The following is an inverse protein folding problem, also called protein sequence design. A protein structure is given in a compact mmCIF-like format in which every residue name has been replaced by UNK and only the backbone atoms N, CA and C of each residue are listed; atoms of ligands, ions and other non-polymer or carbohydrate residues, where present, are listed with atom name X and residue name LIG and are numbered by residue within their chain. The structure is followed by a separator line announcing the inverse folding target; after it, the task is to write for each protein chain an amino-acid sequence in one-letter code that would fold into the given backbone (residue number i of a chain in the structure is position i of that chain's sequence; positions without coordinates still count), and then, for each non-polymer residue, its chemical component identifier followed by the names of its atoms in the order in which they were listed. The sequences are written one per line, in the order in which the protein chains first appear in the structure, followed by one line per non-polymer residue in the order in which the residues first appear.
data_IF_796873651875
#
_entry.id   IF_796873651875
#
_cell.length_a   1.000
_cell.length_b   1.000
_cell.length_c   1.000
_cell.angle_alpha   90.00
_cell.angle_beta   90.00
_cell.angle_gamma   90.00
#
_symmetry.space_group_name_H-M   'P 1'
#
loop_
_entity.id
_entity.type
_entity.pdbx_description
1 polymer ?
#
# COMPACT_ATOMS: atom_id res chain seq x y z
N UNK A 1 -29.12 2.91 25.40
CA UNK A 1 -27.85 2.65 25.40
C UNK A 1 -27.72 2.42 24.18
N UNK A 2 -26.52 3.27 23.12
CA UNK A 2 -26.27 2.75 21.96
C UNK A 2 -25.64 2.10 21.70
N UNK A 3 -25.28 0.85 21.18
CA UNK A 3 -24.19 0.27 21.24
C UNK A 3 -22.94 0.87 20.57
N UNK A 4 -21.82 0.66 20.72
CA UNK A 4 -20.62 1.52 19.49
C UNK A 4 -20.64 1.29 18.23
N UNK A 5 -20.60 1.43 17.43
CA UNK A 5 -20.65 1.60 16.13
C UNK A 5 -19.53 1.46 16.00
N UNK A 6 -19.20 0.05 15.99
CA UNK A 6 -17.62 -0.11 15.50
C UNK A 6 -17.78 -0.43 13.63
N UNK A 7 -17.66 1.06 13.01
CA UNK A 7 -17.40 0.69 11.61
C UNK A 7 -15.87 0.37 11.40
N UNK A 8 -16.33 -0.93 11.51
CA UNK A 8 -15.35 -2.06 11.07
C UNK A 8 -16.05 -2.02 9.86
N UNK A 9 -15.56 -0.69 8.57
CA UNK A 9 -15.42 -0.65 7.35
C UNK A 9 -13.36 -1.40 7.58
N UNK A 10 -14.19 -2.87 7.35
CA UNK A 10 -12.82 -3.65 6.41
C UNK A 10 -12.41 -3.19 5.08
N UNK A 11 -11.72 -2.17 5.23
CA UNK A 11 -11.33 -1.58 4.13
C UNK A 11 -10.68 -2.90 3.38
N UNK A 12 -11.20 -3.18 2.50
CA UNK A 12 -10.40 -4.34 1.34
C UNK A 12 -9.51 -3.94 0.89
N UNK A 13 -7.85 -4.41 0.96
CA UNK A 13 -6.79 -3.69 0.01
C UNK A 13 -7.58 -3.81 -1.26
N UNK A 14 -7.26 -2.53 -1.87
CA UNK A 14 -7.66 -2.65 -3.21
C UNK A 14 -6.31 -3.74 -4.01
N UNK A 15 -4.93 -3.14 -3.90
CA UNK A 15 -4.34 -4.11 -4.26
C UNK A 15 -3.28 -5.01 -3.18
N UNK A 16 -3.38 -6.05 -3.17
CA UNK A 16 -2.30 -6.95 -2.60
C UNK A 16 -0.82 -7.25 -3.38
N UNK A 17 0.17 -6.27 -3.54
CA UNK A 17 1.82 -6.79 -4.24
C UNK A 17 2.25 -8.19 -3.68
N UNK A 18 2.82 -9.13 -4.01
CA UNK A 18 3.54 -9.82 -3.46
C UNK A 18 5.05 -9.39 -4.30
N UNK A 19 5.91 -9.58 -3.20
CA UNK A 19 7.19 -8.62 -3.65
C UNK A 19 7.80 -10.05 -3.45
N UNK A 20 9.28 -10.56 -4.01
CA UNK A 20 10.15 -11.49 -4.02
C UNK A 20 11.24 -10.29 -2.99
N UNK A 21 11.68 -10.58 -2.41
CA UNK A 21 12.86 -10.03 -1.58
C UNK A 21 13.90 -10.69 -1.44
N UNK A 22 14.12 -12.02 -1.43
CA UNK A 22 15.19 -12.61 -2.10
C UNK A 22 14.53 -14.15 -2.77
N UNK A 23 15.27 -15.11 -3.20
CA UNK A 23 15.07 -16.33 -3.94
C UNK A 23 14.32 -17.48 -2.99
N UNK A 24 13.24 -17.30 -3.56
CA UNK A 24 12.16 -17.96 -2.30
C UNK A 24 11.22 -17.22 -1.38
N UNK A 25 11.60 -15.98 -0.91
CA UNK A 25 11.15 -15.44 0.04
C UNK A 25 10.66 -14.05 -0.22
N UNK A 26 9.00 -14.14 0.34
CA UNK A 26 8.05 -13.08 -0.40
C UNK A 26 7.41 -12.41 0.79
N UNK A 27 7.26 -11.14 0.69
CA UNK A 27 6.82 -10.35 1.19
C UNK A 27 5.18 -9.72 0.49
N UNK A 28 4.09 -9.63 1.09
CA UNK A 28 2.75 -9.04 1.07
C UNK A 28 2.68 -7.66 1.49
N UNK A 29 2.49 -6.25 0.32
CA UNK A 29 2.07 -5.55 0.83
C UNK A 29 0.52 -4.93 -0.05
N UNK A 30 -0.02 -4.87 0.94
CA UNK A 30 -1.62 -4.35 1.30
C UNK A 30 -1.57 -2.85 0.72
N UNK A 31 -2.74 -2.60 0.36
CA UNK A 31 -2.48 -1.45 -0.15
C UNK A 31 -4.27 -0.59 -0.71
N UNK A 32 -4.42 0.28 0.19
CA UNK A 32 -6.08 1.04 0.34
C UNK A 32 -5.83 2.31 -0.38
N UNK A 33 -7.35 2.18 -0.91
CA UNK A 33 -7.40 3.38 -1.50
C UNK A 33 -6.82 4.46 -1.27
N UNK A 34 -6.98 5.23 -0.03
CA UNK A 34 -6.59 6.66 0.72
C UNK A 34 -5.25 6.36 1.00
N UNK A 35 -4.36 5.41 0.54
CA UNK A 35 -3.21 4.93 1.10
C UNK A 35 -2.25 6.37 0.30
N UNK A 36 -1.10 6.69 1.00
CA UNK A 36 -0.28 7.55 0.35
C UNK A 36 1.05 7.06 -0.48
N UNK A 37 1.32 6.75 -1.47
CA UNK A 37 2.19 5.90 -1.96
C UNK A 37 3.82 5.60 -1.33
N UNK A 38 3.99 6.66 -1.19
CA UNK A 38 5.31 7.01 -0.70
C UNK A 38 5.73 6.36 1.49
N UNK A 39 4.11 6.68 1.96
CA UNK A 39 3.78 6.24 2.53
C UNK A 39 3.44 4.62 3.13
N UNK A 40 3.03 3.97 2.44
CA UNK A 40 3.17 2.64 1.99
C UNK A 40 4.60 1.45 1.84
N UNK A 41 5.23 2.51 1.20
CA UNK A 41 6.81 1.86 0.72
C UNK A 41 7.60 1.95 2.25
N UNK A 42 7.34 3.24 2.62
CA UNK A 42 8.01 3.08 4.33
C UNK A 42 7.60 2.20 5.07
N UNK A 43 6.09 2.03 5.25
CA UNK A 43 5.75 1.07 5.84
C UNK A 43 5.88 0.06 5.74
N UNK A 44 6.17 -0.41 4.71
CA UNK A 44 6.61 -1.56 3.60
C UNK A 44 8.22 -2.20 4.05
N UNK A 45 9.05 -0.82 4.23
CA UNK A 45 10.36 -1.27 4.86
C UNK A 45 10.44 -1.38 6.26
N UNK A 46 9.56 -0.60 7.07
CA UNK A 46 9.88 -0.47 8.79
C UNK A 46 9.10 -1.94 9.27
N UNK A 47 8.18 -2.25 7.97
CA UNK A 47 7.51 -3.92 8.72
C UNK A 47 8.86 -4.86 8.37
N UNK A 48 9.05 -5.10 7.38
CA UNK A 48 10.47 -6.18 6.56
C UNK A 48 11.70 -5.98 7.03
N UNK A 49 11.83 -4.75 7.81
CA UNK A 49 13.60 -4.12 8.27
C UNK A 49 14.42 -4.52 7.42
N UNK A 50 13.99 -3.66 5.83
CA UNK A 50 14.59 -3.36 4.76
C UNK A 50 15.22 -2.32 4.75
N UNK A 51 16.11 -1.90 4.14
CA UNK A 51 16.96 -0.55 3.86
C UNK A 51 16.58 -0.30 2.18
N UNK A 52 15.76 0.40 1.94
CA UNK A 52 15.75 0.78 0.24
C UNK A 52 16.60 2.47 0.26
N UNK A 53 17.34 2.55 -1.05
CA UNK A 53 17.87 3.54 -1.36
C UNK A 53 16.76 4.50 -1.66
N UNK A 54 17.01 5.98 -1.55
CA UNK A 54 15.94 6.96 -2.01
C UNK A 54 15.23 7.23 -3.40
N UNK A 55 16.57 6.83 -4.21
CA UNK A 55 15.71 6.30 -5.76
C UNK A 55 14.71 4.87 -5.50
N UNK A 56 15.21 3.67 -5.26
CA UNK A 56 14.40 3.03 -5.19
C UNK A 56 12.53 3.02 -4.68
N UNK A 57 13.18 3.89 -3.51
CA UNK A 57 11.54 4.06 -2.89
C UNK A 57 10.70 5.26 -3.24
N UNK A 58 11.40 6.04 -4.28
CA UNK A 58 10.92 6.88 -5.14
C UNK A 58 9.99 6.02 -6.55
N UNK A 59 10.83 5.18 -7.02
CA UNK A 59 10.23 3.92 -8.35
C UNK A 59 9.51 3.43 -7.39
N UNK A 60 9.57 2.78 -6.15
CA UNK A 60 8.46 1.92 -5.80
C UNK A 60 6.95 2.63 -5.62
N UNK A 61 7.17 3.64 -5.07
CA UNK A 61 6.07 4.47 -4.53
C UNK A 61 5.44 5.57 -6.37
N UNK A 62 5.99 5.39 -6.98
CA UNK A 62 5.32 5.60 -8.70
C UNK A 62 4.48 4.16 -8.93
N UNK A 63 5.11 3.11 -8.78
CA UNK A 63 4.52 1.93 -9.09
C UNK A 63 2.98 1.94 -8.68
N UNK A 64 3.67 1.77 -6.95
CA UNK A 64 2.40 1.87 -6.05
C UNK A 64 0.95 3.07 -6.71
N UNK A 65 1.59 4.32 -6.73
CA UNK A 65 0.64 5.35 -7.71
C UNK A 65 -0.20 5.06 -8.74
N UNK A 66 0.51 4.13 -9.80
CA UNK A 66 0.41 3.95 -11.04
C UNK A 66 -0.93 3.04 -10.77
N UNK A 67 -1.03 1.87 -9.66
CA UNK A 67 -1.85 1.00 -9.36
C UNK A 67 -3.17 1.61 -8.81
N UNK A 68 -2.93 2.49 -7.80
CA UNK A 68 -4.04 3.50 -6.95
C UNK A 68 -4.46 3.80 -7.94
N UNK A 69 -3.89 4.82 -8.95
CA UNK A 69 -4.86 5.43 -9.53
C UNK A 69 -6.18 4.94 -10.74
N UNK A 70 -6.12 3.39 -10.76
CA UNK A 70 -7.00 2.60 -11.63
C UNK A 70 -7.84 2.48 -10.38
N UNK A 71 -8.01 2.81 -9.22
CA UNK A 71 -8.84 2.06 -8.28
C UNK A 71 -9.62 3.73 -7.75
N UNK A 72 -8.30 4.94 -7.75
CA UNK A 72 -9.16 6.39 -7.27
C UNK A 72 -10.33 7.12 -8.12
N UNK A 73 -11.27 7.12 -7.84
CA UNK A 73 -12.35 7.42 -8.62
C UNK A 73 -11.72 8.74 -9.71
N UNK A 74 -12.15 8.52 -11.18
CA UNK A 74 -11.62 9.75 -11.83
C UNK A 74 -12.06 10.73 -11.28
N UNK A 75 -11.73 11.86 -10.85
CA UNK A 75 -12.47 13.26 -10.88
C UNK A 75 -13.58 13.17 -12.36
N UNK A 76 -15.03 13.25 -12.08
CA UNK A 76 -16.01 13.57 -12.82
C UNK A 76 -16.24 15.21 -13.16
N UNK A 77 -15.37 15.92 -14.03
CA UNK A 77 -15.70 17.13 -14.53
C UNK A 77 -16.66 17.51 -14.83
#
# INVERSE_FOLDING_TARGET
MQPPLIHHRLDSPCVNFNIELTAGVTATLAVYENDIPIEVVNRFEKEHHLVMSEVAKNKFALTVEGYLSQYRPRPMF
#
